data_IF_528343460323
#
_entry.id   IF_528343460323
#
_cell.length_a   1.000
_cell.length_b   1.000
_cell.length_c   1.000
_cell.angle_alpha   90.00
_cell.angle_beta   90.00
_cell.angle_gamma   90.00
#
_symmetry.space_group_name_H-M   'P 1'
#
loop_
_entity.id
_entity.type
_entity.pdbx_description
1 polymer ?
#
# COMPACT_ATOMS: atom_id res chain seq x y z
N UNK A 1 20.08 8.32 12.58
CA UNK A 1 18.65 8.08 13.46
C UNK A 1 17.32 8.11 11.91
N UNK A 2 16.66 7.16 12.08
CA UNK A 2 15.36 6.76 11.22
C UNK A 2 14.32 7.94 11.34
N UNK A 3 14.35 8.77 10.09
CA UNK A 3 13.39 10.16 10.36
C UNK A 3 11.91 9.74 10.37
N UNK A 4 11.29 9.67 11.36
CA UNK A 4 10.04 9.44 11.66
C UNK A 4 9.03 10.44 11.47
N UNK A 5 8.30 10.14 10.50
CA UNK A 5 6.98 10.96 9.62
C UNK A 5 5.59 10.71 10.10
N UNK A 6 5.42 11.53 11.29
CA UNK A 6 3.76 11.27 11.75
C UNK A 6 2.79 11.78 10.46
N UNK A 7 2.04 10.31 10.12
CA UNK A 7 0.65 11.30 9.77
C UNK A 7 -0.45 11.98 9.81
N UNK A 8 -0.51 12.50 8.89
CA UNK A 8 -2.35 13.50 9.19
C UNK A 8 -3.35 12.18 10.00
N UNK A 9 -4.17 12.94 11.07
CA UNK A 9 -5.45 11.86 11.28
C UNK A 9 -6.24 11.61 10.54
N UNK A 10 -6.42 9.90 10.23
CA UNK A 10 -7.24 9.72 8.82
C UNK A 10 -8.58 10.24 9.71
N UNK A 11 -9.57 10.40 8.19
CA UNK A 11 -11.23 10.47 8.38
C UNK A 11 -11.64 9.56 8.45
N UNK A 12 -12.87 10.00 9.30
CA UNK A 12 -13.98 8.20 9.31
C UNK A 12 -15.20 8.48 8.24
N UNK A 13 -15.33 10.03 8.04
CA UNK A 13 -16.46 10.12 6.87
C UNK A 13 -15.64 10.90 5.41
N UNK A 14 -16.08 10.44 4.37
CA UNK A 14 -15.91 10.67 3.02
C UNK A 14 -16.60 11.25 2.24
N UNK A 15 -16.79 11.75 1.21
CA UNK A 15 -17.39 12.68 0.72
C UNK A 15 -18.38 11.44 -0.60
N UNK A 16 -18.42 9.84 -0.67
CA UNK A 16 -19.19 9.06 -1.02
C UNK A 16 -18.90 7.81 -0.38
N UNK A 17 -20.42 7.33 -0.56
CA UNK A 17 -20.91 6.29 -0.11
C UNK A 17 -19.84 5.34 -0.49
N UNK A 18 -20.36 3.90 0.46
CA UNK A 18 -19.51 3.15 -0.05
C UNK A 18 -20.13 1.99 -1.38
N UNK A 19 -21.51 2.42 -1.39
CA UNK A 19 -22.44 1.56 -2.80
C UNK A 19 -21.41 2.74 -4.28
N UNK A 20 -21.33 3.85 -3.88
CA UNK A 20 -20.59 4.73 -5.06
C UNK A 20 -19.50 4.32 -5.35
N UNK A 21 -18.60 3.85 -4.49
CA UNK A 21 -16.88 3.65 -4.45
C UNK A 21 -17.29 1.98 -5.36
N UNK A 22 -18.03 1.54 -4.68
CA UNK A 22 -18.27 0.09 -5.18
C UNK A 22 -18.70 0.12 -6.67
N UNK A 23 -19.62 1.08 -6.84
CA UNK A 23 -19.99 1.61 -8.38
C UNK A 23 -18.52 2.02 -9.32
N UNK A 24 -18.10 2.62 -8.66
CA UNK A 24 -17.15 3.53 -9.75
C UNK A 24 -15.67 2.69 -9.34
N UNK A 25 -15.44 1.72 -8.82
CA UNK A 25 -14.30 1.60 -8.63
C UNK A 25 -13.85 0.68 -9.98
N UNK A 26 -12.57 0.90 -10.58
CA UNK A 26 -12.23 0.17 -12.09
C UNK A 26 -10.57 0.08 -11.66
N UNK A 27 -9.94 -0.80 -12.43
CA UNK A 27 -8.46 -0.44 -12.69
C UNK A 27 -8.18 0.60 -13.54
N UNK A 28 -7.33 1.56 -13.15
CA UNK A 28 -6.91 2.67 -13.70
C UNK A 28 -5.43 2.45 -13.70
N UNK A 29 -4.60 2.54 -15.20
CA UNK A 29 -3.52 2.70 -15.37
C UNK A 29 -2.77 4.40 -15.60
N UNK A 30 -3.57 4.94 -16.59
CA UNK A 30 -3.15 6.37 -16.66
C UNK A 30 -3.57 7.15 -15.43
N UNK A 31 -2.62 8.03 -14.76
CA UNK A 31 -2.64 9.02 -14.16
C UNK A 31 -2.40 10.25 -14.88
N UNK A 32 -2.69 11.79 -14.07
CA UNK A 32 -2.67 13.27 -14.31
C UNK A 32 -1.39 12.98 -13.83
N UNK A 33 -0.73 14.50 -14.46
CA UNK A 33 0.62 14.94 -13.55
C UNK A 33 0.25 15.59 -12.20
N UNK A 34 0.59 15.51 -11.34
CA UNK A 34 0.68 15.89 -10.17
C UNK A 34 0.94 15.08 -8.47
N UNK A 35 1.51 16.01 -8.00
CA UNK A 35 1.97 15.39 -6.55
C UNK A 35 0.52 14.97 -5.88
N UNK A 36 0.66 14.08 -4.45
CA UNK A 36 -0.10 13.83 -3.59
C UNK A 36 0.32 14.64 -2.71
N UNK A 37 -0.49 14.87 -0.89
CA UNK A 37 -0.29 15.09 -0.10
C UNK A 37 -0.86 14.20 0.95
N UNK A 38 0.40 14.82 2.21
CA UNK A 38 0.30 13.46 3.45
C UNK A 38 -1.21 13.32 3.77
N UNK A 39 -1.98 13.98 3.95
CA UNK A 39 -3.97 13.66 4.18
C UNK A 39 -4.13 12.73 3.18
N UNK A 40 -3.63 12.38 1.98
CA UNK A 40 -4.33 11.49 1.44
C UNK A 40 -3.68 10.30 1.08
N UNK A 41 -2.11 10.17 1.02
CA UNK A 41 -1.18 9.70 1.94
C UNK A 41 -1.61 8.44 2.92
N UNK A 42 -1.79 9.57 4.14
CA UNK A 42 -2.55 8.67 5.67
C UNK A 42 -3.65 8.75 4.99
N UNK A 43 -4.64 8.77 4.62
CA UNK A 43 -5.94 8.20 4.38
C UNK A 43 -5.81 6.44 3.57
N UNK A 44 -4.81 6.64 2.19
CA UNK A 44 -4.94 5.55 1.87
C UNK A 44 -4.57 4.20 2.43
N UNK A 45 -3.67 4.79 3.80
CA UNK A 45 -2.79 3.66 3.95
C UNK A 45 -3.35 3.20 5.39
N UNK A 46 -4.28 4.17 5.64
CA UNK A 46 -4.89 3.85 6.97
C UNK A 46 -6.23 2.85 6.34
N UNK A 47 -6.97 3.10 5.55
CA UNK A 47 -7.88 2.11 4.68
C UNK A 47 -7.64 1.14 4.45
N UNK A 48 -6.52 0.96 4.13
CA UNK A 48 -5.38 -0.53 3.92
C UNK A 48 -5.79 -1.39 5.08
N UNK A 49 -5.04 -1.42 5.92
CA UNK A 49 -4.20 -1.55 7.09
C UNK A 49 -4.19 -1.42 8.48
N UNK A 50 -5.14 0.53 8.88
CA UNK A 50 -5.14 1.54 10.03
C UNK A 50 -5.65 0.76 10.74
N UNK A 51 -5.63 1.25 12.18
CA UNK A 51 -6.58 1.14 13.14
C UNK A 51 -7.28 1.57 13.07
N UNK A 52 -8.63 0.42 13.93
CA UNK A 52 -10.26 1.42 13.85
C UNK A 52 -10.82 1.02 15.50
N UNK A 53 -11.92 1.16 15.55
CA UNK A 53 -12.51 1.35 16.74
C UNK A 53 -12.11 -0.29 17.46
N UNK A 54 -11.97 -1.04 16.96
CA UNK A 54 -11.45 -2.43 17.85
C UNK A 54 -10.19 -2.76 17.71
N UNK A 55 -9.54 -3.26 16.24
CA UNK A 55 -8.24 -3.68 15.69
C UNK A 55 -7.84 -2.74 14.20
N UNK A 56 -8.08 -3.45 13.54
CA UNK A 56 -7.59 -2.73 11.63
C UNK A 56 -8.70 -2.86 11.15
N UNK A 57 -8.71 -2.19 10.02
CA UNK A 57 -9.55 -2.06 9.00
C UNK A 57 -9.60 -2.74 7.79
N UNK A 58 -8.94 -3.84 7.68
CA UNK A 58 -8.92 -4.68 7.17
C UNK A 58 -8.71 -6.75 8.36
N UNK A 59 -9.64 -7.07 8.12
CA UNK A 59 -9.66 -8.53 8.62
C UNK A 59 -8.48 -9.39 8.63
N UNK A 60 -7.69 -9.90 9.82
CA UNK A 60 -7.04 -11.18 9.92
C UNK A 60 -7.27 -12.19 10.44
N UNK A 61 -6.76 -13.53 10.19
CA UNK A 61 -7.18 -14.89 10.72
C UNK A 61 -6.36 -14.56 11.59
N UNK A 62 -7.36 -15.14 13.02
CA UNK A 62 -6.43 -15.02 14.36
C UNK A 62 -6.08 -13.94 14.95
N UNK A 63 -6.12 -12.57 13.80
CA UNK A 63 -5.36 -11.32 14.33
C UNK A 63 -3.98 -11.71 14.29
N UNK A 64 -3.51 -12.40 13.36
CA UNK A 64 -2.22 -12.77 13.66
C UNK A 64 -1.23 -11.60 12.63
N UNK A 65 -1.97 -10.93 11.53
CA UNK A 65 -1.73 -9.69 11.20
C UNK A 65 -0.10 -9.85 10.15
N UNK A 66 0.11 -10.91 9.31
CA UNK A 66 1.48 -11.15 8.89
C UNK A 66 1.70 -9.77 7.62
N UNK A 67 0.85 -9.00 7.41
CA UNK A 67 1.13 -8.09 6.27
C UNK A 67 1.79 -7.01 7.10
N UNK A 68 2.90 -6.78 6.13
CA UNK A 68 3.41 -5.35 5.95
C UNK A 68 3.32 -4.53 4.80
N UNK A 69 3.45 -3.03 5.19
CA UNK A 69 2.88 -1.93 4.08
C UNK A 69 4.20 -1.24 4.18
N UNK A 70 4.96 -1.30 2.45
CA UNK A 70 5.79 0.12 2.14
C UNK A 70 5.17 1.06 1.50
N UNK A 71 5.68 2.57 1.44
CA UNK A 71 5.03 3.43 0.55
C UNK A 71 6.27 3.58 -0.38
N UNK A 72 6.25 3.18 -1.83
CA UNK A 72 7.65 4.63 -2.76
C UNK A 72 6.73 5.49 -3.03
N UNK A 73 7.74 6.66 -2.46
CA UNK A 73 7.48 7.94 -2.55
C UNK A 73 7.82 8.76 -4.04
N UNK A 74 7.54 9.04 -4.76
CA UNK A 74 8.05 9.85 -6.37
C UNK A 74 7.44 11.17 -5.85
N UNK A 75 6.42 11.09 -5.81
CA UNK A 75 5.52 12.95 -5.84
C UNK A 75 4.65 13.14 -5.17
N UNK A 76 5.29 13.67 -3.62
CA UNK A 76 4.62 13.81 -2.41
C UNK A 76 4.49 15.32 -1.56
N UNK A 77 4.02 15.89 -1.52
CA UNK A 77 4.33 17.60 -0.88
C UNK A 77 4.75 16.90 0.59
N UNK A 78 5.99 17.73 0.98
CA UNK A 78 6.66 17.50 1.94
C UNK A 78 7.51 16.38 2.13
N UNK A 79 7.39 15.47 1.41
CA UNK A 79 8.16 14.19 1.22
C UNK A 79 9.12 14.05 0.58
N UNK A 80 10.24 13.51 0.77
CA UNK A 80 11.30 13.33 -0.12
C UNK A 80 11.12 11.97 -1.01
N UNK A 81 11.62 11.99 -2.00
CA UNK A 81 11.32 10.53 -3.02
C UNK A 81 12.44 9.65 -2.36
N UNK A 82 11.21 8.57 -1.98
CA UNK A 82 11.79 7.22 -1.24
C UNK A 82 11.10 5.93 -1.11
N UNK A 83 11.66 4.78 -0.42
CA UNK A 83 11.22 4.18 0.18
C UNK A 83 10.61 4.63 1.37
N UNK A 84 9.63 3.78 2.52
CA UNK A 84 8.60 4.27 3.20
C UNK A 84 8.06 3.07 4.48
N UNK A 85 8.87 2.28 5.24
CA UNK A 85 7.76 1.86 5.79
C UNK A 85 7.17 2.18 6.54
N UNK A 86 5.30 1.52 6.43
CA UNK A 86 4.41 2.22 7.11
C UNK A 86 3.62 1.53 8.28
N UNK A 87 4.73 2.26 9.40
CA UNK A 87 4.46 1.78 11.44
C UNK A 87 2.89 1.70 11.31
N UNK A 88 2.26 0.96 11.55
CA UNK A 88 0.70 0.58 11.26
C UNK A 88 0.12 1.04 13.04
N UNK A 89 1.09 0.49 14.01
CA UNK A 89 0.79 1.03 15.41
C UNK A 89 1.13 2.22 15.97
N UNK A 90 1.74 3.10 14.80
CA UNK A 90 1.75 4.27 15.48
C UNK A 90 1.31 5.50 14.46
N UNK A 91 0.92 5.01 13.21
CA UNK A 91 0.29 5.88 11.99
C UNK A 91 1.23 6.72 11.57
N UNK A 92 2.43 6.64 11.46
CA UNK A 92 3.97 7.17 10.79
C UNK A 92 4.55 6.40 9.52
N UNK A 93 5.63 7.55 9.14
CA UNK A 93 6.07 6.44 8.18
C UNK A 93 7.24 6.58 8.71
N UNK A 94 8.25 5.25 8.86
CA UNK A 94 9.53 5.27 8.81
C UNK A 94 10.20 5.13 7.36
N UNK A 95 11.70 6.30 7.18
CA UNK A 95 12.47 6.11 6.23
C UNK A 95 13.14 4.62 6.13
N UNK A 96 13.10 4.13 4.77
CA UNK A 96 13.93 2.75 4.73
C UNK A 96 15.46 3.25 3.67
N UNK A 97 14.82 3.37 2.80
CA UNK A 97 16.18 4.12 1.67
C UNK A 97 15.53 5.68 1.14
N UNK A 98 16.44 6.22 0.37
CA UNK A 98 16.42 7.85 -0.22
C UNK A 98 16.71 7.10 -1.81
N UNK A 99 15.92 8.50 -2.50
CA UNK A 99 15.90 8.48 -3.84
C UNK A 99 14.69 7.77 -4.58
N UNK A 100 14.76 8.20 -5.86
CA UNK A 100 13.09 8.07 -6.46
C UNK A 100 13.72 6.23 -7.15
N UNK A 101 12.27 5.52 -6.70
CA UNK A 101 12.90 3.61 -6.78
C UNK A 101 11.70 3.57 -8.19
N UNK A 102 10.97 4.12 -8.84
CA UNK A 102 9.78 3.78 -9.27
C UNK A 102 9.70 3.32 -10.79
N UNK A 103 11.54 3.97 -11.28
CA UNK A 103 11.62 3.08 -12.68
C UNK A 103 12.13 2.07 -12.55
N UNK A 104 12.91 1.31 -11.11
CA UNK A 104 13.38 0.16 -10.81
C UNK A 104 12.08 -0.75 -10.89
N UNK A 105 11.27 -0.46 -9.99
CA UNK A 105 10.68 -1.46 -9.82
C UNK A 105 9.23 -1.20 -10.64
N UNK A 106 9.13 -0.37 -11.62
CA UNK A 106 8.65 -0.93 -13.01
C UNK A 106 9.00 -2.16 -13.75
N UNK A 107 10.37 -1.65 -13.94
CA UNK A 107 11.31 -2.39 -14.27
C UNK A 107 11.08 -4.22 -13.75
N UNK A 108 11.17 -4.46 -12.15
CA UNK A 108 10.96 -5.56 -11.96
C UNK A 108 9.37 -6.08 -11.68
N UNK A 109 8.76 -4.80 -12.34
CA UNK A 109 7.28 -5.61 -12.56
C UNK A 109 6.82 -5.65 -13.76
N UNK A 110 7.76 -6.05 -15.15
CA UNK A 110 7.58 -6.50 -16.21
C UNK A 110 7.37 -5.37 -17.16
N UNK A 111 8.17 -4.55 -16.72
CA UNK A 111 7.94 -2.53 -17.74
C UNK A 111 6.64 -2.16 -17.47
N UNK A 112 5.95 -2.08 -16.43
CA UNK A 112 4.42 -1.84 -16.31
C UNK A 112 4.76 -0.21 -16.12
N UNK A 113 4.73 0.09 -16.84
CA UNK A 113 4.89 1.61 -16.95
C UNK A 113 3.88 3.10 -16.26
N UNK A 114 3.11 2.38 -15.52
CA UNK A 114 2.15 3.12 -14.99
C UNK A 114 2.71 2.98 -13.37
N UNK A 115 3.59 2.49 -12.82
CA UNK A 115 4.35 2.26 -11.24
C UNK A 115 5.32 3.31 -11.62
N UNK A 116 6.31 3.63 -12.90
CA UNK A 116 6.97 4.62 -12.69
C UNK A 116 6.53 6.17 -13.04
N UNK A 117 5.01 6.05 -13.60
CA UNK A 117 3.81 7.25 -13.67
C UNK A 117 3.48 7.73 -12.69
N UNK A 118 2.57 6.69 -11.58
CA UNK A 118 2.28 6.68 -10.40
C UNK A 118 3.07 8.12 -9.31
N UNK A 119 2.12 8.81 -8.90
CA UNK A 119 3.37 9.75 -7.99
C UNK A 119 3.71 8.79 -6.23
N UNK A 120 2.60 7.61 -6.44
CA UNK A 120 2.86 7.07 -4.96
C UNK A 120 2.79 5.70 -5.55
N UNK A 121 3.31 4.23 -4.87
CA UNK A 121 3.28 2.86 -4.84
C UNK A 121 3.16 2.19 -3.81
N UNK A 122 2.13 1.87 -3.14
CA UNK A 122 1.57 1.30 -2.04
C UNK A 122 1.93 -0.49 -2.11
N UNK A 123 3.37 -0.63 -1.56
CA UNK A 123 3.61 -2.34 -1.92
C UNK A 123 3.02 -3.19 -0.41
N UNK A 124 2.44 -4.65 -0.74
CA UNK A 124 2.01 -5.09 0.33
C UNK A 124 3.05 -6.42 0.49
N UNK A 125 3.39 -6.70 1.75
CA UNK A 125 4.69 -7.76 1.92
C UNK A 125 3.87 -8.37 2.92
N UNK A 126 4.16 -10.05 3.09
CA UNK A 126 4.36 -10.72 4.32
C UNK A 126 5.18 -11.31 5.31
N UNK A 127 5.21 -11.10 6.19
CA UNK A 127 6.03 -12.27 7.09
C UNK A 127 4.95 -13.74 6.98
N UNK A 128 5.07 -14.98 6.47
CA UNK A 128 4.00 -15.96 6.77
C UNK A 128 4.08 -16.70 7.48
N UNK A 129 5.27 -16.27 8.68
CA UNK A 129 5.55 -17.13 9.91
C UNK A 129 4.41 -16.84 10.61
N UNK A 130 4.06 -15.21 10.97
CA UNK A 130 3.24 -15.05 11.96
C UNK A 130 1.76 -15.89 11.70
N UNK A 131 1.73 -16.40 10.46
CA UNK A 131 0.38 -16.64 10.51
C UNK A 131 0.51 -18.10 9.82
N UNK A 132 1.44 -19.09 9.41
CA UNK A 132 1.92 -20.43 9.92
C UNK A 132 2.24 -21.19 10.94
N UNK A 133 2.59 -20.42 11.72
CA UNK A 133 3.22 -20.83 12.98
C UNK A 133 1.93 -20.98 14.07
N UNK A 134 0.90 -20.62 13.45
CA UNK A 134 -0.53 -20.65 13.96
C UNK A 134 -1.29 -21.72 13.47
N UNK A 135 -1.51 -21.98 11.85
CA UNK A 135 -2.27 -22.33 11.56
C UNK A 135 -1.74 -23.67 10.55
N UNK A 136 -0.14 -23.77 10.19
CA UNK A 136 0.47 -24.52 9.83
C UNK A 136 0.44 -24.12 7.87
N UNK A 137 0.41 -25.46 6.91
CA UNK A 137 0.38 -24.86 5.60
C UNK A 137 -1.08 -23.79 5.43
N UNK A 138 -2.28 -24.19 6.41
CA UNK A 138 -3.42 -23.31 5.80
C UNK A 138 -3.41 -21.69 5.97
N UNK A 139 -2.48 -21.56 7.21
CA UNK A 139 -1.66 -20.26 6.82
C UNK A 139 -1.45 -19.36 5.84
N UNK A 140 -1.10 -19.65 4.66
CA UNK A 140 -0.70 -19.42 3.46
C UNK A 140 -1.72 -18.98 2.66
N UNK A 141 -3.19 -19.66 2.68
CA UNK A 141 -4.06 -19.44 2.14
C UNK A 141 -4.56 -18.07 2.97
N UNK A 142 -4.50 -18.28 4.09
CA UNK A 142 -5.01 -16.84 4.75
C UNK A 142 -4.41 -15.82 4.94
N UNK A 143 -3.36 -15.34 4.61
CA UNK A 143 -2.21 -14.65 4.08
C UNK A 143 -2.89 -14.09 2.58
N UNK A 144 -2.56 -14.98 1.73
CA UNK A 144 -3.44 -14.63 0.44
C UNK A 144 -4.89 -13.83 0.67
N UNK A 145 -5.51 -14.33 1.37
CA UNK A 145 -6.95 -13.64 1.18
C UNK A 145 -7.24 -12.60 1.82
N UNK A 146 -5.93 -11.96 3.10
CA UNK A 146 -6.09 -10.82 3.49
C UNK A 146 -5.76 -10.07 3.02
N UNK A 147 -4.18 -10.09 2.22
CA UNK A 147 -3.46 -9.26 1.05
C UNK A 147 -5.21 -8.65 -0.09
N UNK A 148 -5.89 -9.62 -0.32
CA UNK A 148 -6.77 -9.21 -1.29
C UNK A 148 -7.47 -8.08 -0.48
N UNK A 149 -7.97 -8.32 1.14
CA UNK A 149 -8.82 -7.10 2.19
C UNK A 149 -8.31 -5.80 1.79
N UNK A 150 -6.87 -5.82 1.74
CA UNK A 150 -6.05 -4.93 2.13
C UNK A 150 -6.58 -3.88 0.54
N UNK A 151 -5.55 -4.67 -0.37
CA UNK A 151 -5.87 -4.12 -1.57
C UNK A 151 -7.29 -3.47 -1.98
N UNK A 152 -8.07 -4.51 -1.77
CA UNK A 152 -9.82 -3.80 -1.57
C UNK A 152 -9.74 -2.66 -1.07
N UNK A 153 -9.66 -2.52 0.32
CA UNK A 153 -10.20 -1.57 0.54
C UNK A 153 -8.95 -0.20 0.13
N UNK A 154 -7.95 -0.47 -0.17
CA UNK A 154 -7.38 1.02 -1.06
C UNK A 154 -7.57 1.34 -2.24
N UNK A 155 -8.35 0.57 -3.03
CA UNK A 155 -8.57 0.58 -3.92
C UNK A 155 -9.96 1.87 -4.21
N UNK A 156 -11.10 1.04 -2.97
CA UNK A 156 -12.18 1.74 -2.38
C UNK A 156 -11.99 3.12 -2.28
N UNK A 157 -10.50 3.06 -1.17
CA UNK A 157 -10.63 4.61 -0.56
C UNK A 157 -10.15 5.58 -1.92
N UNK A 158 -8.80 5.18 -2.36
CA UNK A 158 -8.70 5.54 -4.03
C UNK A 158 -9.85 6.04 -4.78
N UNK A 159 -10.87 5.91 -4.71
CA UNK A 159 -12.19 5.95 -5.42
C UNK A 159 -12.71 7.12 -5.15
N UNK A 160 -12.88 7.40 -3.49
CA UNK A 160 -13.28 8.31 -2.24
C UNK A 160 -12.70 9.58 -2.86
N UNK A 161 -11.43 9.24 -2.59
CA UNK A 161 -10.07 10.77 -2.90
C UNK A 161 -10.24 10.74 -4.21
N UNK A 162 -10.88 10.55 -5.35
CA UNK A 162 -10.72 11.27 -6.66
C UNK A 162 -9.75 10.43 -7.48
N UNK A 163 -8.68 9.42 -7.43
CA UNK A 163 -7.64 9.03 -7.39
C UNK A 163 -8.13 7.31 -8.68
N UNK A 164 -7.64 6.95 -8.99
CA UNK A 164 -6.96 6.12 -9.87
C UNK A 164 -5.88 4.93 -9.15
N UNK A 165 -6.22 3.25 -9.47
CA UNK A 165 -4.96 2.09 -9.20
C UNK A 165 -5.56 0.98 -9.65
N UNK A 166 -4.53 -0.11 -9.71
CA UNK A 166 -4.43 -1.15 -10.35
C UNK A 166 -3.55 -1.75 -9.37
N UNK A 167 -4.73 -3.25 -9.15
CA UNK A 167 -3.55 -3.85 -8.25
C UNK A 167 -2.73 -4.59 -9.19
N UNK A 168 -1.52 -5.04 -8.73
CA UNK A 168 -0.45 -5.84 -9.63
C UNK A 168 0.17 -7.50 -8.72
N UNK A 169 0.05 -8.32 -9.58
CA UNK A 169 0.54 -9.45 -8.80
C UNK A 169 1.93 -10.13 -9.64
N UNK A 170 2.02 -9.35 -10.76
CA UNK A 170 3.12 -9.85 -11.70
C UNK A 170 4.70 -8.99 -11.71
N UNK A 171 5.41 -9.31 -11.11
CA UNK A 171 6.38 -9.01 -10.56
C UNK A 171 7.93 -10.07 -10.27
N UNK A 172 8.84 -9.75 -10.38
CA UNK A 172 9.97 -10.97 -9.93
C UNK A 172 9.85 -10.23 -8.11
N UNK A 173 9.61 -10.92 -7.74
CA UNK A 173 9.73 -11.29 -6.16
C UNK A 173 11.42 -10.74 -5.79
N UNK A 174 12.58 -11.44 -6.14
CA UNK A 174 13.57 -10.83 -5.48
C UNK A 174 14.47 -9.28 -5.90
N UNK A 175 13.57 -9.07 -6.90
CA UNK A 175 14.19 -7.68 -8.05
C UNK A 175 13.47 -6.50 -6.74
N UNK A 176 12.42 -7.21 -6.24
CA UNK A 176 11.18 -6.12 -5.21
C UNK A 176 11.60 -6.17 -4.21
N UNK A 177 12.08 -7.42 -3.48
CA UNK A 177 12.89 -6.82 -2.33
C UNK A 177 14.24 -6.73 -2.18
N UNK A 178 15.11 -6.61 -2.95
CA UNK A 178 16.41 -5.63 -3.50
C UNK A 178 16.07 -4.45 -3.19
N UNK A 179 15.00 -3.89 -4.07
CA UNK A 179 15.04 -2.44 -3.91
C UNK A 179 13.97 -2.00 -3.06
N UNK A 180 13.48 -2.65 -1.83
CA UNK A 180 12.57 -2.51 -0.50
C UNK A 180 13.81 -2.58 0.20
N UNK A 181 14.91 -3.51 0.08
CA UNK A 181 15.76 -3.62 1.18
C UNK A 181 15.12 -4.94 2.08
N UNK A 182 14.29 -5.63 1.80
CA UNK A 182 13.37 -6.52 2.90
C UNK A 182 13.71 -7.97 2.81
N UNK A 183 13.01 -8.69 3.82
CA UNK A 183 13.00 -9.94 3.74
C UNK A 183 11.63 -10.56 3.70
N UNK A 184 10.77 -9.93 3.59
CA UNK A 184 9.04 -10.38 3.74
C UNK A 184 8.60 -10.57 2.14
N UNK A 185 7.92 -11.19 1.90
CA UNK A 185 6.79 -12.06 0.55
C UNK A 185 6.34 -10.73 -0.26
N UNK A 186 6.95 -9.96 -0.98
CA UNK A 186 6.04 -9.19 -1.82
C UNK A 186 4.93 -9.61 -2.72
N UNK A 187 3.76 -9.31 -2.03
CA UNK A 187 1.98 -10.04 -3.02
C UNK A 187 1.40 -8.62 -3.51
N UNK A 188 1.15 -7.53 -3.32
CA UNK A 188 1.04 -6.28 -4.47
C UNK A 188 1.91 -5.72 -4.84
N UNK A 189 1.99 -4.62 -5.85
CA UNK A 189 2.34 -3.26 -5.83
C UNK A 189 1.02 -2.59 -6.24
N UNK A 190 0.28 -1.84 -5.39
CA UNK A 190 -0.49 -0.85 -5.96
C UNK A 190 -0.21 0.36 -6.07
N UNK A 191 -0.05 1.02 -7.76
CA UNK A 191 0.73 2.78 -7.72
C UNK A 191 -0.81 3.72 -7.70
N UNK A 192 -0.62 4.14 -7.10
CA UNK A 192 -1.82 5.28 -6.83
C UNK A 192 -1.77 6.75 -7.68
N UNK A 193 -2.62 7.45 -8.40
CA UNK A 193 -2.51 8.58 -8.94
C UNK A 193 -4.08 9.36 -8.99
N UNK A 194 -3.67 10.84 -9.12
CA UNK A 194 -4.84 11.16 -9.73
C UNK A 194 -5.71 11.05 -11.29
N UNK A 195 -6.76 11.19 -11.58
CA UNK A 195 -7.58 10.87 -12.78
C UNK A 195 -8.46 11.54 -13.09
#
# INVERSE_FOLDING_TARGET
MTKEIKLPKPRVKGPLSIEETLHQRRSVRDYKKGSLNLEEVSQLLWAGTGKNLHRRTAPSAGATYPLEIYLIVGEVEGLEPGVYHYSISKHHLERVTDGDVRRGLSRAALEQGMIERAPISVIITADYHRTTDHYGQRGIRYVHMEVGHVGQNISLQAVALNMGTVIIGAFDDKQVKEILRIEEEPLYIIPVGKI
#
